data_IF_545653187650
#
_entry.id   IF_545653187650
#
_cell.length_a   1.000
_cell.length_b   1.000
_cell.length_c   1.000
_cell.angle_alpha   90.00
_cell.angle_beta   90.00
_cell.angle_gamma   90.00
#
_symmetry.space_group_name_H-M   'P 1'
#
loop_
_entity.id
_entity.type
_entity.pdbx_description
1 polymer ?
#
# COMPACT_ATOMS: atom_id res chain seq x y z
N UNK A 1 -12.71 12.55 -0.82
CA UNK A 1 -11.89 11.59 -0.88
C UNK A 1 -12.19 10.78 -2.48
N UNK A 2 -11.27 10.23 -3.51
CA UNK A 2 -11.22 9.68 -4.71
C UNK A 2 -11.56 8.23 -4.10
N UNK A 3 -12.71 7.85 -5.10
CA UNK A 3 -13.21 6.50 -5.11
C UNK A 3 -11.86 5.32 -5.32
N UNK A 4 -10.65 6.23 -5.67
CA UNK A 4 -9.92 4.84 -5.80
C UNK A 4 -8.49 5.22 -4.69
N UNK A 5 -9.25 6.05 -3.98
CA UNK A 5 -8.24 6.08 -2.47
C UNK A 5 -9.17 5.33 -1.51
N UNK A 6 -10.52 5.39 -1.51
CA UNK A 6 -11.28 4.67 -0.65
C UNK A 6 -11.22 3.26 -0.80
N UNK A 7 -10.97 2.67 -2.04
CA UNK A 7 -10.45 1.17 -2.43
C UNK A 7 -9.22 0.97 -1.80
N UNK A 8 -8.44 1.51 -2.01
CA UNK A 8 -6.76 1.48 -1.10
C UNK A 8 -6.60 1.55 0.07
N UNK A 9 -7.61 2.53 0.70
CA UNK A 9 -7.36 2.28 2.13
C UNK A 9 -8.29 0.95 2.65
N UNK A 10 -9.11 0.46 2.42
CA UNK A 10 -10.03 -0.94 2.62
C UNK A 10 -8.90 -2.00 2.31
N UNK A 11 -8.17 -1.68 1.16
CA UNK A 11 -7.28 -3.11 1.35
C UNK A 11 -6.13 -2.88 1.95
N UNK A 12 -5.73 -1.94 2.16
CA UNK A 12 -4.53 -1.70 3.41
C UNK A 12 -5.50 -2.33 4.67
N UNK A 13 -6.42 -1.77 5.34
CA UNK A 13 -6.94 -2.38 6.34
C UNK A 13 -7.05 -3.82 6.67
N UNK A 14 -8.16 -4.43 5.38
CA UNK A 14 -7.52 -6.06 4.93
C UNK A 14 -6.19 -6.90 5.14
N UNK A 15 -5.29 -6.15 4.51
CA UNK A 15 -4.14 -6.34 4.30
C UNK A 15 -3.05 -6.29 6.24
N UNK A 16 -4.02 -5.24 6.61
CA UNK A 16 -3.29 -5.02 8.40
C UNK A 16 -3.96 -6.22 9.08
N UNK A 17 -5.50 -6.69 8.63
CA UNK A 17 -6.18 -7.76 9.23
C UNK A 17 -5.43 -9.18 9.00
N UNK A 18 -4.49 -9.13 8.50
CA UNK A 18 -3.51 -10.70 7.37
C UNK A 18 -4.78 -11.11 6.99
N UNK A 19 -5.74 -10.15 6.42
CA UNK A 19 -6.39 -11.41 5.33
C UNK A 19 -5.91 -11.72 3.79
N UNK A 20 -6.11 -12.85 3.09
CA UNK A 20 -5.96 -13.22 2.24
C UNK A 20 -5.98 -12.35 0.83
N UNK A 21 -4.79 -12.09 0.37
CA UNK A 21 -4.85 -10.81 -0.93
C UNK A 21 -6.23 -11.43 -2.23
N UNK A 22 -5.96 -12.85 -2.01
CA UNK A 22 -7.23 -13.35 -2.95
C UNK A 22 -8.69 -12.81 -2.75
N UNK A 23 -8.95 -12.93 -1.37
CA UNK A 23 -9.95 -12.42 -0.67
C UNK A 23 -10.27 -11.16 -0.78
N UNK A 24 -9.25 -10.39 -0.55
CA UNK A 24 -9.36 -8.62 -0.74
C UNK A 24 -9.46 -8.57 -2.49
N UNK A 25 -8.94 -9.04 -3.69
CA UNK A 25 -9.50 -8.63 -5.01
C UNK A 25 -10.86 -8.79 -4.71
N UNK A 26 -11.44 -9.94 -4.44
CA UNK A 26 -13.15 -10.32 -4.57
C UNK A 26 -14.02 -9.01 -3.65
N UNK A 27 -13.08 -8.71 -2.52
CA UNK A 27 -13.57 -8.11 -1.66
C UNK A 27 -13.88 -6.20 -2.53
N UNK A 28 -12.71 -6.34 -3.09
CA UNK A 28 -12.33 -4.85 -3.33
C UNK A 28 -12.98 -4.22 -4.98
N UNK A 29 -12.81 -5.78 -5.97
CA UNK A 29 -13.35 -5.15 -7.05
C UNK A 29 -11.46 -4.90 -7.48
N UNK A 30 -10.57 -5.01 -6.71
CA UNK A 30 -9.68 -4.91 -7.66
C UNK A 30 -8.18 -6.02 -7.90
N UNK A 31 -7.59 -5.84 -9.00
CA UNK A 31 -6.59 -6.48 -9.86
C UNK A 31 -5.64 -7.26 -8.82
N UNK A 32 -5.03 -8.46 -8.57
CA UNK A 32 -4.22 -8.67 -7.62
C UNK A 32 -2.90 -8.26 -7.71
N UNK A 33 -2.10 -7.47 -9.01
CA UNK A 33 -1.33 -6.62 -8.87
C UNK A 33 -1.42 -5.63 -8.03
N UNK A 34 -2.43 -4.66 -8.06
CA UNK A 34 -2.90 -3.97 -7.14
C UNK A 34 -2.90 -3.85 -5.87
N UNK A 35 -3.48 -5.36 -5.31
CA UNK A 35 -3.44 -5.87 -3.27
C UNK A 35 -1.76 -5.79 -3.41
N UNK A 36 -0.97 -6.74 -4.21
CA UNK A 36 0.45 -6.31 -4.27
C UNK A 36 1.07 -5.33 -4.12
N UNK A 37 0.83 -4.54 -4.82
CA UNK A 37 1.34 -3.12 -4.63
C UNK A 37 1.34 -2.12 -4.02
N UNK A 38 -0.22 -2.40 -3.06
CA UNK A 38 -0.36 -1.92 -1.73
C UNK A 38 -0.05 -2.58 -0.67
N UNK A 39 0.37 -4.24 -0.54
CA UNK A 39 1.23 -4.92 -0.02
C UNK A 39 2.52 -4.22 0.26
N UNK A 40 3.20 -4.32 -1.07
CA UNK A 40 4.84 -4.05 -1.06
C UNK A 40 4.97 -2.41 -0.49
N UNK A 41 3.92 -1.84 -0.97
CA UNK A 41 4.15 -0.20 -0.12
C UNK A 41 3.75 0.04 1.19
N UNK A 42 3.09 -0.55 1.60
CA UNK A 42 2.88 -0.80 3.07
C UNK A 42 4.58 -1.11 3.79
N UNK A 43 4.93 -2.53 3.30
CA UNK A 43 6.24 -3.02 3.64
C UNK A 43 7.61 -1.72 3.60
N UNK A 44 7.33 -1.41 2.24
CA UNK A 44 8.09 -0.26 1.91
C UNK A 44 7.79 1.13 2.68
N UNK A 45 6.79 1.34 3.28
CA UNK A 45 6.79 2.13 4.48
C UNK A 45 7.19 1.96 5.55
N UNK A 46 8.53 2.04 5.57
CA UNK A 46 9.52 1.47 6.80
C UNK A 46 9.03 2.78 7.43
N UNK A 47 8.30 2.35 8.70
CA UNK A 47 7.73 3.59 9.68
C UNK A 47 9.18 5.28 9.71
N UNK A 48 8.50 6.09 8.53
CA UNK A 48 8.83 7.35 8.27
C UNK A 48 10.49 7.54 9.71
N UNK A 49 11.44 7.34 9.38
CA UNK A 49 12.48 8.49 9.96
C UNK A 49 12.39 9.70 8.90
N UNK A 50 11.28 10.59 10.32
CA UNK A 50 10.74 11.57 10.49
C UNK A 50 11.72 12.43 10.42
N UNK A 51 12.94 12.78 9.37
CA UNK A 51 13.35 14.26 8.97
C UNK A 51 12.49 15.23 8.98
N UNK A 52 12.14 16.56 10.04
CA UNK A 52 11.27 16.97 9.80
C UNK A 52 12.28 18.06 9.14
N UNK A 53 11.59 18.30 7.25
CA UNK A 53 12.20 19.14 6.38
C UNK A 53 12.66 18.84 5.30
N UNK A 54 12.91 18.89 4.18
CA UNK A 54 12.93 18.70 2.97
C UNK A 54 12.15 17.90 1.82
N UNK A 55 11.90 18.30 0.85
CA UNK A 55 11.44 17.78 -0.46
C UNK A 55 12.10 16.70 -0.73
N UNK A 56 10.85 16.07 -1.63
CA UNK A 56 11.22 14.51 -2.34
C UNK A 56 13.19 14.87 -2.73
N UNK A 57 13.11 12.95 -2.65
CA UNK A 57 13.96 13.03 -4.10
C UNK A 57 14.48 11.11 -4.23
N UNK A 58 14.05 10.66 -4.66
CA UNK A 58 14.03 9.16 -5.27
C UNK A 58 15.09 8.40 -4.42
N UNK A 59 14.61 7.73 -3.41
CA UNK A 59 15.62 6.53 -3.07
C UNK A 59 15.61 5.33 -4.44
N UNK A 60 16.68 5.14 -5.12
CA UNK A 60 16.92 3.94 -6.37
C UNK A 60 17.35 3.06 -5.35
N UNK A 61 16.55 1.92 -4.95
CA UNK A 61 17.67 1.00 -4.66
C UNK A 61 18.23 -0.23 -5.48
N UNK A 62 19.35 -0.09 -5.32
CA UNK A 62 20.00 -1.48 -5.99
C UNK A 62 20.23 -2.23 -5.56
N UNK A 63 19.62 -3.71 -5.51
CA UNK A 63 20.40 -5.15 -5.68
C UNK A 63 20.05 -5.72 -6.46
#
# INVERSE_FOLDING_TARGET
MSEQEMKRQRAIDLLCAQVDPKVITTQIKVSLATVYNIRKAMEGMDPISRKPGTGGTQQKTKW
#
